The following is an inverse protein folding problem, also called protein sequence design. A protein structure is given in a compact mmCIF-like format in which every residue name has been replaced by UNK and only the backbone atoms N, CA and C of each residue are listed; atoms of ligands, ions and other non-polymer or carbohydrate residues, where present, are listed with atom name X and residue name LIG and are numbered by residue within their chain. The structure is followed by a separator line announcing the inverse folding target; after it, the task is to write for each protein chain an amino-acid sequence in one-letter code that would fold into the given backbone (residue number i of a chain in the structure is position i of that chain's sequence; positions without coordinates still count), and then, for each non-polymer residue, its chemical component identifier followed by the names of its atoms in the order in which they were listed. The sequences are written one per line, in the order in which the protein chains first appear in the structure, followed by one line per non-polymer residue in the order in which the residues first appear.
data_IF_347987360325
#
_entry.id   IF_347987360325
#
_cell.length_a   1.000
_cell.length_b   1.000
_cell.length_c   1.000
_cell.angle_alpha   90.00
_cell.angle_beta   90.00
_cell.angle_gamma   90.00
#
_symmetry.space_group_name_H-M   'P 1'
#
loop_
_entity.id
_entity.type
_entity.pdbx_description
1 polymer ?
#
# COMPACT_ATOMS: atom_id res chain seq x y z
N UNK A 1 -1.45 8.71 -17.52
CA UNK A 1 -0.16 7.72 -16.74
C UNK A 1 0.83 8.93 -16.08
N UNK A 2 0.85 9.17 -15.10
CA UNK A 2 1.87 10.00 -14.17
C UNK A 2 2.38 9.83 -12.83
N UNK A 3 2.91 8.49 -12.83
CA UNK A 3 3.20 7.99 -11.20
C UNK A 3 4.18 6.89 -11.70
N UNK A 4 5.14 6.32 -10.70
CA UNK A 4 5.72 5.27 -10.70
C UNK A 4 5.20 4.15 -9.71
N UNK A 5 4.75 3.22 -10.61
CA UNK A 5 4.47 1.89 -9.90
C UNK A 5 5.27 1.15 -8.27
N UNK A 6 6.28 1.11 -8.73
CA UNK A 6 7.36 0.74 -7.50
C UNK A 6 7.73 1.72 -6.38
N UNK A 7 7.07 3.13 -6.34
CA UNK A 7 6.79 3.87 -5.20
C UNK A 7 6.11 4.21 -4.48
N UNK A 8 5.48 4.07 -4.62
CA UNK A 8 3.86 3.98 -3.58
C UNK A 8 4.11 3.66 -2.30
N UNK A 9 4.83 2.84 -1.80
CA UNK A 9 4.52 2.67 -0.23
C UNK A 9 6.16 3.76 0.09
N UNK A 10 7.33 3.42 -0.59
CA UNK A 10 8.62 4.37 -0.66
C UNK A 10 8.05 5.91 -0.31
N UNK A 11 7.13 6.56 -1.52
CA UNK A 11 6.96 7.66 -1.39
C UNK A 11 6.05 8.33 -0.45
N UNK A 12 4.53 7.35 0.37
CA UNK A 12 4.29 7.58 1.53
C UNK A 12 4.98 7.64 3.16
N UNK A 13 6.18 6.23 2.94
CA UNK A 13 6.92 6.80 4.17
C UNK A 13 8.15 7.91 4.22
N UNK A 14 8.50 8.59 2.85
CA UNK A 14 9.08 9.58 2.67
C UNK A 14 8.69 11.09 3.09
N UNK A 15 6.87 11.00 2.77
CA UNK A 15 6.39 11.84 3.27
C UNK A 15 6.42 12.04 4.98
N UNK A 16 5.79 10.78 5.37
CA UNK A 16 5.72 10.69 7.31
C UNK A 16 7.48 11.39 7.51
N UNK A 17 7.70 11.24 6.93
CA UNK A 17 9.94 11.51 7.49
C UNK A 17 9.64 12.72 7.30
N UNK A 18 9.82 13.40 5.95
CA UNK A 18 9.64 14.77 6.23
C UNK A 18 8.72 15.92 6.64
N UNK A 19 7.52 15.15 6.58
CA UNK A 19 6.59 15.90 7.80
C UNK A 19 6.93 15.77 9.51
N UNK A 20 7.62 14.86 9.66
CA UNK A 20 8.30 14.80 11.12
C UNK A 20 9.48 15.65 11.51
N UNK A 21 10.20 15.61 10.17
CA UNK A 21 11.40 16.72 10.63
C UNK A 21 10.71 17.90 10.47
N UNK A 22 9.62 18.43 9.48
CA UNK A 22 9.46 20.13 9.33
C UNK A 22 8.24 20.44 10.53
N UNK A 23 7.99 19.90 11.04
CA UNK A 23 6.26 20.00 12.09
C UNK A 23 6.37 19.13 13.18
N UNK A 24 7.32 18.18 13.73
CA UNK A 24 7.81 17.77 15.04
C UNK A 24 6.98 16.54 15.27
N UNK A 25 6.59 15.50 16.52
CA UNK A 25 5.55 14.78 16.64
C UNK A 25 4.01 15.46 16.11
N UNK A 26 3.20 14.16 16.07
CA UNK A 26 1.76 14.67 15.90
C UNK A 26 0.97 14.96 17.33
N UNK A 27 0.17 15.30 17.73
CA UNK A 27 -0.51 15.41 18.78
C UNK A 27 -0.93 14.25 19.51
N UNK A 28 -1.14 13.53 18.46
CA UNK A 28 -1.86 11.71 18.67
C UNK A 28 -0.84 10.90 19.24
N UNK A 29 0.72 11.77 18.66
CA UNK A 29 1.69 10.49 19.05
C UNK A 29 2.54 11.00 20.66
N UNK A 30 3.19 9.85 20.87
CA UNK A 30 3.96 10.16 22.03
C UNK A 30 5.37 10.25 22.08
N UNK A 31 6.04 10.45 23.27
CA UNK A 31 7.43 10.81 23.18
C UNK A 31 8.43 9.50 22.95
N UNK A 32 7.76 8.70 22.96
CA UNK A 32 8.41 7.50 22.84
C UNK A 32 9.00 6.89 21.12
N UNK A 33 7.60 7.48 20.56
CA UNK A 33 7.27 6.53 19.29
C UNK A 33 6.01 7.53 18.44
N UNK A 34 6.52 6.96 16.94
CA UNK A 34 5.43 7.51 16.23
C UNK A 34 4.06 7.07 15.51
N UNK A 35 3.60 6.05 16.61
CA UNK A 35 2.49 5.09 16.17
C UNK A 35 1.57 5.73 15.45
N UNK A 36 1.00 7.28 15.91
CA UNK A 36 -0.11 7.56 15.10
C UNK A 36 0.43 8.14 13.84
N UNK A 37 1.33 8.40 13.86
CA UNK A 37 1.76 8.47 12.14
C UNK A 37 1.78 7.98 11.73
N UNK A 38 2.27 6.59 11.89
CA UNK A 38 2.54 5.34 11.36
C UNK A 38 1.43 4.56 10.94
N UNK A 39 0.64 4.31 12.03
CA UNK A 39 -0.74 3.99 11.76
C UNK A 39 -1.51 4.94 10.31
N UNK A 40 -1.54 6.53 10.70
CA UNK A 40 -2.28 7.17 9.66
C UNK A 40 -1.71 6.74 8.00
N UNK A 41 -0.41 6.85 7.79
CA UNK A 41 0.61 6.48 6.74
C UNK A 41 0.24 5.36 6.26
N UNK A 42 0.32 3.99 7.19
CA UNK A 42 -0.03 2.87 6.75
C UNK A 42 -1.46 2.75 5.90
N UNK A 43 -2.70 3.34 6.52
CA UNK A 43 -3.83 3.20 6.29
C UNK A 43 -3.95 3.64 5.01
N UNK A 44 -3.22 4.85 4.49
CA UNK A 44 -2.91 5.22 2.96
C UNK A 44 -3.38 4.55 2.05
N UNK A 45 -2.02 3.49 2.33
CA UNK A 45 -1.80 2.66 0.83
C UNK A 45 -2.39 0.78 1.36
N UNK A 46 -2.69 0.63 2.67
CA UNK A 46 -3.72 -0.73 2.58
C UNK A 46 -4.77 -0.65 2.66
N UNK A 47 -5.76 -0.01 4.13
CA UNK A 47 -7.00 -0.40 4.52
C UNK A 47 -7.97 0.64 3.55
N UNK A 48 -7.51 2.24 3.28
CA UNK A 48 -8.34 3.11 2.98
C UNK A 48 -8.82 2.99 1.25
N UNK A 49 -7.83 2.24 0.99
CA UNK A 49 -7.75 1.92 -0.90
C UNK A 49 -8.92 1.02 -0.76
N UNK A 50 -8.72 -0.06 0.17
CA UNK A 50 -9.57 -1.36 -0.20
C UNK A 50 -11.15 -0.55 0.32
N UNK A 51 -11.26 -0.13 1.16
CA UNK A 51 -12.76 0.65 1.81
C UNK A 51 -12.73 1.41 0.42
N UNK A 52 -12.49 2.47 -0.37
CA UNK A 52 -12.88 3.21 -1.19
C UNK A 52 -13.11 2.19 -2.38
N UNK A 53 -12.60 0.78 -2.62
CA UNK A 53 -12.70 0.19 -3.77
C UNK A 53 -13.81 -1.09 -3.37
N UNK A 54 -14.27 -0.95 -1.91
CA UNK A 54 -15.73 -2.05 -1.42
C UNK A 54 -14.71 -3.31 -1.40
N UNK A 55 -13.41 -3.34 -1.20
CA UNK A 55 -13.17 -4.79 -1.27
C UNK A 55 -12.10 -5.13 0.14
N UNK A 56 -12.60 -4.06 1.28
CA UNK A 56 -12.35 -4.15 2.58
C UNK A 56 -12.19 -5.78 3.33
N UNK A 57 -13.41 -6.31 2.77
CA UNK A 57 -13.87 -7.65 3.79
C UNK A 57 -12.66 -8.89 2.97
N UNK A 58 -12.01 -8.06 1.90
CA UNK A 58 -11.02 -9.19 1.49
C UNK A 58 -9.41 -8.97 1.83
N UNK A 59 -9.02 -7.81 1.74
CA UNK A 59 -7.70 -7.15 1.94
C UNK A 59 -7.67 -6.05 2.12
N UNK A 60 -6.18 -5.08 2.58
CA UNK A 60 -5.95 -4.02 3.18
C UNK A 60 -5.53 -3.86 4.61
N UNK A 61 -5.80 -5.27 5.63
CA UNK A 61 -5.72 -5.41 6.67
C UNK A 61 -4.98 -6.90 7.50
N UNK A 62 -4.55 -6.80 7.88
CA UNK A 62 -3.90 -8.36 8.88
C UNK A 62 -5.16 -8.47 9.58
N UNK A 63 -6.56 -9.23 9.04
CA UNK A 63 -7.87 -9.30 9.98
C UNK A 63 -7.93 -10.89 9.79
N UNK A 64 -8.36 -11.74 10.68
CA UNK A 64 -8.68 -13.05 10.24
C UNK A 64 -10.33 -12.99 9.19
N UNK A 65 -9.91 -14.00 8.48
CA UNK A 65 -11.42 -14.10 7.23
C UNK A 65 -10.83 -13.57 6.21
N UNK A 66 -9.75 -12.48 6.30
CA UNK A 66 -8.84 -11.77 5.02
C UNK A 66 -8.12 -12.90 4.36
N UNK A 67 -8.10 -12.39 2.95
CA UNK A 67 -7.23 -13.03 2.33
C UNK A 67 -5.80 -12.45 2.85
N UNK A 68 -4.97 -13.87 3.10
CA UNK A 68 -3.08 -13.73 3.54
C UNK A 68 -2.22 -12.94 2.71
N UNK A 69 -2.75 -11.77 2.72
CA UNK A 69 -1.56 -11.14 1.33
C UNK A 69 -0.87 -10.12 2.44
N UNK A 70 0.60 -10.43 2.93
CA UNK A 70 1.33 -10.06 2.96
C UNK A 70 2.62 -10.13 2.89
N UNK A 71 3.65 -8.83 3.54
CA UNK A 71 4.37 -8.49 3.28
C UNK A 71 5.35 -8.22 3.98
N UNK A 72 6.73 -9.02 3.76
CA UNK A 72 7.27 -9.54 4.94
C UNK A 72 8.86 -8.60 4.71
N UNK A 73 9.07 -7.65 5.96
CA UNK A 73 10.57 -6.54 5.81
C UNK A 73 11.43 -6.68 7.12
N UNK A 74 12.40 -6.75 6.35
CA UNK A 74 13.81 -6.67 7.43
C UNK A 74 13.57 -5.28 7.94
N UNK A 75 13.59 -4.36 9.15
CA UNK A 75 13.61 -3.27 9.78
C UNK A 75 14.32 -2.60 8.70
N UNK A 76 15.74 -3.00 8.35
CA UNK A 76 16.57 -1.90 7.82
C UNK A 76 15.84 -1.82 5.94
N UNK A 77 15.18 -2.20 5.73
CA UNK A 77 14.94 -2.04 4.34
C UNK A 77 13.23 -1.53 4.59
N UNK A 78 12.44 -1.30 5.15
CA UNK A 78 11.27 -1.12 5.29
C UNK A 78 10.70 0.01 4.63
N UNK A 79 9.69 -0.45 3.48
CA UNK A 79 9.52 0.93 3.11
C UNK A 79 9.61 1.28 1.59
N UNK A 80 11.33 0.90 1.14
CA UNK A 80 11.70 0.26 0.25
C UNK A 80 11.98 -1.43 -0.67
N UNK A 81 12.25 -2.12 0.00
CA UNK A 81 12.87 -3.41 -0.63
C UNK A 81 12.52 -3.92 0.48
N UNK A 82 10.75 -5.05 -0.19
CA UNK A 82 11.02 -5.97 1.31
C UNK A 82 11.25 -7.54 0.87
N UNK A 83 11.11 -8.12 2.22
CA UNK A 83 11.83 -9.27 1.84
C UNK A 83 11.26 -10.59 1.07
N UNK A 84 9.94 -10.64 1.15
CA UNK A 84 8.88 -11.41 0.47
C UNK A 84 8.01 -11.04 0.54
N UNK A 85 7.03 -11.51 -0.24
CA UNK A 85 5.74 -11.41 -0.53
C UNK A 85 4.50 -12.77 -0.32
N UNK A 86 3.66 -12.92 0.23
CA UNK A 86 3.25 -13.93 0.46
C UNK A 86 1.43 -13.39 -0.27
N UNK A 87 1.06 -14.15 -0.37
CA UNK A 87 -0.30 -13.83 -1.77
C UNK A 87 -1.38 -14.93 -1.18
N UNK A 88 -2.54 -14.60 -0.78
CA UNK A 88 -3.66 -16.02 -0.74
C UNK A 88 -2.64 -16.92 0.83
N UNK A 89 -1.52 -16.52 1.58
CA UNK A 89 -0.95 -17.87 2.13
C UNK A 89 0.18 -18.08 1.04
N UNK A 90 0.32 -18.22 0.00
CA UNK A 90 1.70 -18.43 -0.61
C UNK A 90 2.62 -17.90 -1.38
N UNK A 91 3.97 -18.07 -0.95
CA UNK A 91 4.94 -16.93 -1.51
C UNK A 91 5.29 -16.82 -2.57
N UNK A 92 4.22 -15.42 -3.32
CA UNK A 92 4.49 -15.02 -4.80
C UNK A 92 5.65 -14.64 -5.12
N UNK A 93 6.45 -13.90 -4.37
CA UNK A 93 7.76 -13.20 -4.53
C UNK A 93 8.58 -12.88 -3.67
N UNK A 94 10.12 -13.33 -4.11
CA UNK A 94 11.20 -13.10 -2.89
C UNK A 94 12.76 -12.54 -3.10
N UNK A 95 13.45 -12.11 -2.41
CA UNK A 95 14.65 -11.54 -2.80
C UNK A 95 15.13 -13.48 -2.65
N UNK A 96 15.91 -13.98 -3.42
CA UNK A 96 16.72 -15.23 -3.89
C UNK A 96 18.29 -14.54 -4.45
N UNK A 97 19.49 -15.40 -4.28
CA UNK A 97 20.29 -15.90 -4.59
C UNK A 97 20.50 -16.61 -6.05
N UNK A 98 21.57 -16.82 -5.83
CA UNK A 98 21.83 -17.83 -7.70
C UNK A 98 21.30 -19.36 -7.13
N UNK A 99 20.20 -19.85 -8.29
CA UNK A 99 19.54 -20.89 -7.86
C UNK A 99 20.55 -22.33 -8.05
N UNK A 100 21.72 -22.10 -8.30
CA UNK A 100 22.93 -23.14 -8.48
C UNK A 100 23.16 -23.23 -7.17
N UNK A 101 23.65 -22.19 -6.35
CA UNK A 101 24.52 -22.29 -5.18
C UNK A 101 24.01 -23.33 -4.05
N UNK A 102 24.39 -23.32 -2.86
CA UNK A 102 23.90 -24.25 -2.06
C UNK A 102 23.32 -23.69 -1.25
N UNK A 103 23.25 -22.09 -0.96
CA UNK A 103 22.24 -21.92 -0.06
C UNK A 103 21.84 -20.68 -0.59
N UNK A 104 20.37 -20.14 -0.20
CA UNK A 104 19.30 -19.21 -0.91
C UNK A 104 20.11 -17.94 -1.25
N UNK A 105 21.04 -17.85 -0.19
CA UNK A 105 21.46 -16.38 0.25
C UNK A 105 22.98 -15.80 -0.71
N UNK A 106 23.31 -17.29 -1.64
CA UNK A 106 24.80 -16.55 -2.53
C UNK A 106 24.38 -15.46 -4.00
N UNK A 107 25.26 -14.46 -3.77
CA UNK A 107 24.85 -13.50 -4.79
C UNK A 107 25.11 -14.48 -5.67
N UNK A 108 24.25 -13.38 -7.42
CA UNK A 108 23.45 -12.33 -6.85
C UNK A 108 21.92 -12.49 -6.23
N UNK A 109 21.79 -12.13 -5.09
CA UNK A 109 20.29 -11.67 -4.85
C UNK A 109 19.36 -10.70 -5.58
N UNK A 110 18.22 -10.95 -5.94
CA UNK A 110 17.50 -10.43 -6.88
C UNK A 110 16.29 -10.93 -6.24
N UNK A 111 15.28 -10.34 -6.74
CA UNK A 111 13.55 -10.33 -7.08
C UNK A 111 13.56 -11.28 -7.94
N UNK A 112 12.84 -12.61 -7.27
CA UNK A 112 12.25 -13.62 -8.73
C UNK A 112 10.87 -14.29 -7.87
N UNK A 113 10.13 -14.44 -9.01
CA UNK A 113 8.69 -15.12 -9.06
C UNK A 113 9.26 -16.47 -8.13
N UNK A 114 8.45 -16.91 -6.70
CA UNK A 114 8.23 -17.92 -6.82
C UNK A 114 7.09 -18.44 -7.04
N UNK A 115 6.80 -20.06 -6.44
CA UNK A 115 5.70 -20.79 -6.69
C UNK A 115 4.22 -20.67 -6.97
N UNK A 116 4.15 -19.44 -5.74
CA UNK A 116 2.80 -19.11 -6.20
C UNK A 116 2.41 -18.03 -7.38
N UNK A 117 3.58 -17.37 -8.24
CA UNK A 117 3.55 -16.75 -9.25
C UNK A 117 3.34 -18.05 -10.26
N UNK A 118 3.59 -19.16 -10.31
CA UNK A 118 3.35 -20.09 -11.29
C UNK A 118 2.01 -21.11 -11.70
N UNK A 119 1.92 -21.31 -13.14
CA UNK A 119 1.17 -22.55 -13.16
C UNK A 119 -0.43 -22.22 -13.00
N UNK A 120 -1.03 -22.84 -11.83
CA UNK A 120 -2.43 -22.67 -11.24
C UNK A 120 -2.36 -22.27 -9.94
N UNK A 121 -1.24 -22.28 -9.52
CA UNK A 121 -1.35 -21.32 -8.29
C UNK A 121 -1.94 -20.13 -7.93
N UNK A 122 -1.67 -19.70 -8.97
CA UNK A 122 -1.98 -17.89 -9.32
C UNK A 122 -3.88 -18.24 -9.39
N UNK A 123 -4.26 -18.60 -9.40
CA UNK A 123 -5.78 -19.02 -9.60
C UNK A 123 -6.32 -19.08 -8.35
N UNK A 124 -5.51 -19.93 -7.55
CA UNK A 124 -6.10 -20.12 -5.97
C UNK A 124 -5.67 -18.64 -4.83
N UNK A 125 -4.26 -18.37 -5.20
CA UNK A 125 -3.58 -17.53 -4.20
C UNK A 125 -4.43 -15.96 -4.76
N UNK A 126 -5.12 -16.12 -5.72
CA UNK A 126 -5.74 -14.31 -5.78
C UNK A 126 -7.17 -14.50 -6.31
N UNK A 127 -7.80 -13.78 -6.61
CA UNK A 127 -8.75 -13.07 -6.75
C UNK A 127 -9.32 -12.10 -7.58
N UNK A 128 -10.21 -11.67 -8.16
CA UNK A 128 -10.54 -10.82 -9.18
C UNK A 128 -11.94 -9.98 -8.63
N UNK A 129 -11.50 -8.61 -8.48
CA UNK A 129 -13.08 -8.34 -7.84
C UNK A 129 -13.55 -7.20 -9.11
N UNK A 130 -14.91 -7.57 -9.32
CA UNK A 130 -15.96 -7.43 -10.35
C UNK A 130 -16.81 -6.73 -9.29
N UNK A 131 -17.96 -6.54 -10.56
CA UNK A 131 -19.52 -6.52 -10.28
C UNK A 131 -19.75 -7.16 -10.09
N UNK A 132 -21.07 -6.87 -9.00
CA UNK A 132 -22.09 -7.65 -8.41
C UNK A 132 -23.06 -8.54 -9.82
N UNK A 133 -23.34 -7.48 -10.41
CA UNK A 133 -23.94 -8.31 -11.56
C UNK A 133 -23.05 -8.73 -12.65
N UNK A 134 -22.21 -8.53 -12.80
CA UNK A 134 -20.92 -9.61 -13.54
C UNK A 134 -20.91 -11.13 -12.55
N UNK A 135 -21.16 -10.74 -11.52
CA UNK A 135 -21.64 -12.80 -10.83
C UNK A 135 -23.05 -13.00 -11.43
N UNK A 136 -23.86 -12.20 -10.83
CA UNK A 136 -25.20 -12.92 -10.92
C UNK A 136 -25.45 -12.97 -12.48
N UNK A 137 -25.04 -12.67 -13.49
CA UNK A 137 -25.04 -12.70 -15.06
C UNK A 137 -24.04 -13.85 -15.32
N UNK A 138 -23.82 -14.50 -14.21
CA UNK A 138 -22.65 -15.88 -14.76
C UNK A 138 -21.29 -15.85 -15.48
N UNK A 139 -20.38 -14.67 -14.88
CA UNK A 139 -19.51 -14.08 -16.08
C UNK A 139 -18.18 -14.75 -15.62
N UNK A 140 -18.03 -15.63 -14.77
CA UNK A 140 -16.72 -16.77 -14.22
C UNK A 140 -17.17 -17.71 -15.34
N UNK A 141 -18.32 -18.15 -15.57
CA UNK A 141 -18.10 -19.10 -17.02
C UNK A 141 -18.67 -18.42 -18.17
N UNK A 142 -19.03 -17.45 -17.85
CA UNK A 142 -18.73 -17.38 -19.91
C UNK A 142 -17.45 -16.97 -19.89
N UNK A 143 -16.44 -16.23 -19.04
CA UNK A 143 -15.29 -16.20 -19.83
C UNK A 143 -14.21 -17.20 -19.27
N UNK A 144 -14.77 -19.04 -19.08
CA UNK A 144 -13.71 -19.87 -19.16
C UNK A 144 -13.00 -18.75 -17.53
N UNK A 145 -13.43 -18.60 -16.71
CA UNK A 145 -11.66 -17.95 -15.69
C UNK A 145 -11.96 -19.23 -14.48
N UNK A 146 -10.74 -19.15 -14.45
CA UNK A 146 -10.33 -20.23 -13.02
C UNK A 146 -10.26 -19.37 -11.54
N UNK A 147 -9.63 -18.48 -11.77
CA UNK A 147 -9.42 -17.37 -10.83
C UNK A 147 -11.19 -17.11 -10.44
N UNK A 148 -11.38 -17.04 -8.60
CA UNK A 148 -12.62 -16.77 -8.04
C UNK A 148 -12.53 -15.15 -8.24
N UNK A 149 -14.15 -15.29 -9.33
CA UNK A 149 -14.79 -13.67 -9.21
C UNK A 149 -14.95 -13.21 -7.28
N UNK A 150 -14.69 -12.07 -6.99
CA UNK A 150 -15.44 -11.60 -5.86
C UNK A 150 -16.16 -10.20 -5.84
N UNK A 151 -17.11 -10.18 -6.01
CA UNK A 151 -18.28 -8.74 -5.66
C UNK A 151 -17.11 -7.80 -5.30
N UNK A 152 -17.13 -6.66 -5.81
CA UNK A 152 -17.26 -5.23 -5.13
C UNK A 152 -18.55 -4.87 -4.34
N UNK A 153 -18.23 -4.21 -2.82
CA UNK A 153 -19.77 -3.78 -2.45
C UNK A 153 -19.38 -2.73 -1.24
N UNK A 154 -20.79 -1.88 -0.94
CA UNK A 154 -20.75 -0.60 -0.09
C UNK A 154 -19.85 0.85 -0.62
N UNK A 155 -19.71 0.98 -1.95
CA UNK A 155 -18.79 2.39 -2.28
C UNK A 155 -19.86 2.88 -2.36
N UNK A 156 -21.14 3.13 -2.08
CA UNK A 156 -22.09 3.91 -2.33
C UNK A 156 -22.59 4.84 -0.82
N UNK A 157 -22.42 4.19 0.12
CA UNK A 157 -22.76 4.61 1.57
C UNK A 157 -21.79 4.97 2.31
N UNK A 158 -20.37 5.06 2.16
CA UNK A 158 -19.02 5.53 2.40
C UNK A 158 -18.71 7.05 2.12
N UNK A 159 -18.04 7.31 3.11
CA UNK A 159 -17.62 9.10 2.76
C UNK A 159 -16.08 9.37 3.26
N UNK A 160 -15.31 10.39 3.67
CA UNK A 160 -13.85 10.78 4.04
C UNK A 160 -14.22 10.47 5.81
N UNK A 161 -15.70 10.58 6.16
CA UNK A 161 -15.67 9.97 8.12
C UNK A 161 -15.32 8.60 7.79
N UNK A 162 -15.36 7.91 6.98
CA UNK A 162 -14.96 6.05 6.91
C UNK A 162 -13.33 6.23 6.39
N UNK A 163 -12.70 6.87 6.23
CA UNK A 163 -11.15 7.01 5.77
C UNK A 163 -10.52 6.72 6.97
N UNK A 164 -9.74 5.54 7.86
CA UNK A 164 -9.41 5.01 8.99
C UNK A 164 -8.30 5.94 8.82
N UNK A 165 -7.95 6.53 10.48
CA UNK A 165 -6.95 7.78 10.53
C UNK A 165 -6.86 8.82 9.88
N UNK A 166 -7.51 9.34 8.96
CA UNK A 166 -7.62 10.29 7.36
C UNK A 166 -8.70 10.74 6.97
N UNK A 167 -9.84 11.00 8.19
CA UNK A 167 -11.50 11.12 7.83
C UNK A 167 -11.53 13.00 8.25
N UNK A 168 -10.25 13.63 8.54
CA UNK A 168 -10.33 15.44 8.31
C UNK A 168 -11.44 15.82 7.40
N UNK A 169 -12.22 16.91 7.28
CA UNK A 169 -12.74 17.68 6.45
C UNK A 169 -12.75 19.05 6.80
N UNK A 170 -11.81 19.38 6.99
CA UNK A 170 -11.21 21.10 6.88
C UNK A 170 -11.74 22.01 6.28
N UNK A 171 -12.11 23.46 6.11
CA UNK A 171 -12.57 24.73 5.15
C UNK A 171 -10.76 24.60 4.36
N UNK A 172 -11.14 24.52 3.45
CA UNK A 172 -9.50 24.61 2.27
C UNK A 172 -9.87 25.40 1.38
N UNK A 173 -9.25 26.84 1.43
CA UNK A 173 -8.86 28.03 0.74
C UNK A 173 -8.08 27.96 -0.34
N UNK A 174 -8.25 28.17 -1.92
CA UNK A 174 -7.15 28.02 -3.06
C UNK A 174 -7.53 29.51 -3.36
N UNK A 175 -6.58 30.28 -3.18
CA UNK A 175 -6.21 31.83 -3.70
C UNK A 175 -6.07 31.42 -5.53
N UNK A 176 -7.20 31.71 -6.12
CA UNK A 176 -7.18 31.60 -7.87
C UNK A 176 -5.81 32.54 -8.72
N UNK A 177 -5.44 33.21 -7.83
CA UNK A 177 -4.08 34.05 -8.51
C UNK A 177 -3.07 33.78 -7.72
N UNK A 178 -2.41 33.55 -6.53
CA UNK A 178 -1.37 32.99 -6.10
C UNK A 178 -0.91 31.54 -6.02
N UNK A 179 -2.21 30.76 -5.80
CA UNK A 179 -2.53 29.18 -5.66
C UNK A 179 -1.49 28.94 -3.59
N UNK A 180 -2.28 30.15 -3.30
CA UNK A 180 -1.66 30.35 -1.58
C UNK A 180 -3.11 29.24 -1.39
N UNK A 181 -2.57 28.23 -0.33
CA UNK A 181 -3.44 27.54 0.21
C UNK A 181 -3.54 27.74 1.86
N UNK A 182 -4.99 28.18 2.20
CA UNK A 182 -4.91 27.93 3.68
C UNK A 182 -6.08 26.83 4.11
N UNK A 183 -5.83 26.43 5.26
CA UNK A 183 -6.35 25.09 6.03
C UNK A 183 -7.13 25.92 7.91
N UNK A 184 -8.09 26.06 7.55
CA UNK A 184 -8.92 26.46 8.42
C UNK A 184 -8.68 28.11 9.04
N UNK A 185 -7.87 28.69 7.81
CA UNK A 185 -7.99 29.65 7.68
C UNK A 185 -6.02 30.14 8.03
N UNK A 186 -5.18 29.19 8.26
CA UNK A 186 -4.04 28.60 8.20
C UNK A 186 -3.02 28.65 7.04
N UNK A 187 -2.26 29.47 6.43
CA UNK A 187 -1.58 29.57 5.48
C UNK A 187 -0.37 28.19 5.62
N UNK A 188 -1.00 27.12 4.76
CA UNK A 188 -0.21 25.71 4.81
C UNK A 188 1.00 25.64 3.47
N UNK A 189 2.03 25.79 3.64
CA UNK A 189 3.35 25.58 3.06
C UNK A 189 4.18 24.54 3.79
N UNK A 190 5.38 24.47 2.85
CA UNK A 190 6.40 23.38 3.50
C UNK A 190 7.57 23.55 2.02
N UNK A 191 8.54 23.78 2.69
CA UNK A 191 9.85 23.78 1.78
C UNK A 191 10.39 22.78 0.85
N UNK A 192 10.76 22.28 0.04
CA UNK A 192 11.08 20.97 -0.68
C UNK A 192 12.44 20.55 0.19
N UNK A 193 12.13 19.42 0.00
CA UNK A 193 13.23 18.79 0.85
C UNK A 193 14.39 18.41 -0.45
N UNK A 194 15.72 18.72 0.08
CA UNK A 194 16.89 18.22 -0.09
C UNK A 194 17.46 17.16 -0.25
N UNK A 195 17.25 16.16 0.68
CA UNK A 195 17.77 14.95 0.70
C UNK A 195 16.09 14.14 1.42
N UNK A 196 15.66 13.24 1.16
CA UNK A 196 15.30 12.03 1.47
C UNK A 196 15.69 10.60 1.69
N UNK A 197 15.19 10.08 2.89
CA UNK A 197 15.37 8.68 3.30
C UNK A 197 14.55 7.63 2.14
N UNK A 198 14.88 6.43 2.40
CA UNK A 198 14.85 5.63 1.58
C UNK A 198 14.96 5.99 0.12
N UNK A 199 16.18 6.71 -0.24
CA UNK A 199 16.70 7.15 -1.15
C UNK A 199 18.11 6.63 -1.64
N UNK A 200 19.08 7.05 -2.11
CA UNK A 200 20.35 6.73 -2.70
C UNK A 200 20.91 5.67 -2.04
N UNK A 201 20.87 5.17 -0.66
CA UNK A 201 21.43 4.38 0.18
C UNK A 201 21.10 3.27 -0.67
N UNK A 202 20.30 2.94 -1.52
CA UNK A 202 18.86 1.85 -1.11
C UNK A 202 19.19 1.59 -2.83
N UNK A 203 19.18 1.97 -3.77
CA UNK A 203 19.35 1.91 -5.26
C UNK A 203 20.97 2.45 -5.91
N UNK A 204 21.05 0.99 -6.79
CA UNK A 204 21.92 1.21 -7.92
C UNK A 204 21.91 2.57 -8.63
N UNK A 205 20.67 2.97 -9.43
CA UNK A 205 20.51 4.20 -10.18
C UNK A 205 19.10 4.90 -9.34
#
# INVERSE_FOLDING_TARGET
AMGRVGEVTTRNWQTADKMKKMTGSLSEDNSQNDNFRVKRYLAKITINPAITHGISDHVGSLQAGRLADIVIWSPQFFGVKPKMIIKGGFIAYSLMGDPNASIPTTEPVLYRPMFGSLGKAVQSTSVIFTSQLALDNGMQEKINCDKKLVAVKNCRSIGKKDMLYNDSTPDIDVNPETYEVKVDGKITTTDPSTKLSLGRLYHLF
#
